data_IF_119254479677
#
_entry.id   IF_119254479677
#
_cell.length_a   1.000
_cell.length_b   1.000
_cell.length_c   1.000
_cell.angle_alpha   90.00
_cell.angle_beta   90.00
_cell.angle_gamma   90.00
#
_symmetry.space_group_name_H-M   'P 1'
#
loop_
_entity.id
_entity.type
_entity.pdbx_description
1 polymer ?
#
# COMPACT_ATOMS: atom_id res chain seq x y z
N UNK A 1 21.11 -35.71 -16.68
CA UNK A 1 20.76 -35.18 -15.81
C UNK A 1 21.04 -33.42 -15.32
N UNK A 2 20.92 -32.13 -15.59
CA UNK A 2 21.41 -31.27 -15.20
C UNK A 2 20.76 -30.92 -14.06
N UNK A 3 21.21 -31.24 -12.63
CA UNK A 3 20.67 -30.15 -11.50
C UNK A 3 21.47 -28.86 -11.66
N UNK A 4 20.13 -27.80 -11.81
CA UNK A 4 20.00 -26.79 -11.87
C UNK A 4 19.90 -26.24 -11.05
N UNK A 5 20.61 -25.41 -10.05
CA UNK A 5 20.75 -25.15 -8.53
C UNK A 5 19.52 -24.29 -8.44
N UNK A 6 18.57 -24.83 -7.71
CA UNK A 6 16.97 -24.71 -7.67
C UNK A 6 16.97 -23.39 -6.12
N UNK A 7 18.17 -23.60 -5.52
CA UNK A 7 18.39 -22.90 -5.08
C UNK A 7 18.76 -21.04 -5.00
N UNK A 8 19.24 -20.97 -6.11
CA UNK A 8 19.75 -19.44 -6.35
C UNK A 8 18.02 -18.58 -6.98
N UNK A 9 17.21 -19.83 -7.71
CA UNK A 9 16.30 -19.56 -8.53
C UNK A 9 15.24 -18.77 -7.64
N UNK A 10 15.61 -19.66 -6.12
CA UNK A 10 14.50 -19.56 -4.85
C UNK A 10 14.89 -18.23 -4.15
N UNK A 11 16.35 -17.62 -4.51
CA UNK A 11 16.74 -16.31 -3.66
C UNK A 11 16.38 -14.97 -4.67
N UNK A 12 16.49 -15.58 -5.57
CA UNK A 12 16.12 -14.34 -7.00
C UNK A 12 14.40 -14.15 -6.72
N UNK A 13 14.20 -15.27 -6.72
CA UNK A 13 12.51 -14.90 -6.63
C UNK A 13 11.80 -14.36 -5.22
N UNK A 14 12.84 -15.07 -4.23
CA UNK A 14 12.34 -13.79 -2.92
C UNK A 14 13.00 -12.24 -3.01
N UNK A 15 13.77 -11.92 -3.78
CA UNK A 15 14.44 -10.85 -4.01
C UNK A 15 13.67 -9.95 -5.22
N UNK A 16 12.51 -10.39 -6.08
CA UNK A 16 11.90 -10.02 -6.56
C UNK A 16 10.22 -10.01 -6.14
N UNK A 17 9.99 -11.35 -5.54
CA UNK A 17 8.75 -10.61 -4.71
C UNK A 17 8.64 -9.81 -3.54
N UNK A 18 9.91 -9.32 -2.88
CA UNK A 18 10.36 -8.49 -2.80
C UNK A 18 9.95 -7.22 -3.30
N UNK A 19 9.78 -7.02 -5.04
CA UNK A 19 10.02 -5.87 -5.84
C UNK A 19 8.77 -5.47 -5.72
N UNK A 20 7.35 -5.70 -5.23
CA UNK A 20 6.46 -5.21 -5.54
C UNK A 20 5.08 -5.08 -4.10
N UNK A 21 5.24 -5.93 -3.40
CA UNK A 21 4.14 -5.38 -2.04
C UNK A 21 4.12 -4.14 -1.60
N UNK A 22 5.18 -3.23 -2.26
CA UNK A 22 5.32 -1.79 -1.50
C UNK A 22 4.39 -0.54 -1.70
N UNK A 23 3.72 -0.63 -2.85
CA UNK A 23 2.46 0.38 -3.24
C UNK A 23 1.08 0.21 -2.76
N UNK A 24 1.04 -1.03 -1.68
CA UNK A 24 -0.10 -1.40 -1.23
C UNK A 24 -0.75 -0.38 -0.02
N UNK A 25 0.27 0.67 0.21
CA UNK A 25 -0.30 1.26 1.72
C UNK A 25 -0.90 2.82 1.52
N UNK A 26 -0.98 3.57 0.25
CA UNK A 26 -1.56 4.54 -0.12
C UNK A 26 -3.16 4.31 -1.41
N UNK A 27 -3.83 3.86 -0.99
CA UNK A 27 -4.83 4.23 -1.53
C UNK A 27 -5.93 5.20 -0.81
N UNK A 28 -5.55 6.17 -1.05
CA UNK A 28 -6.10 7.23 -0.23
C UNK A 28 -7.91 6.35 -1.02
N UNK A 29 -8.75 6.75 0.22
CA UNK A 29 -10.49 6.01 0.11
C UNK A 29 -10.78 7.71 -0.80
N UNK A 30 -10.98 7.92 -2.22
CA UNK A 30 -11.85 8.93 -2.26
C UNK A 30 -13.28 8.70 -1.86
N UNK A 31 -13.37 9.36 -0.73
CA UNK A 31 -14.63 9.83 -0.37
C UNK A 31 -15.69 10.52 -1.17
N UNK A 32 -17.08 10.38 -1.61
CA UNK A 32 -17.48 11.57 -2.32
C UNK A 32 -17.24 12.83 -1.59
N UNK A 33 -17.10 13.90 -2.57
CA UNK A 33 -16.68 15.37 -1.88
C UNK A 33 -18.15 16.02 -1.31
N UNK A 34 -18.27 15.81 -0.48
CA UNK A 34 -19.54 16.73 0.47
C UNK A 34 -19.33 17.91 0.02
N UNK A 35 -20.69 18.65 -0.39
CA UNK A 35 -21.01 19.56 -0.65
C UNK A 35 -19.84 20.81 -0.63
N UNK A 36 -19.74 21.81 -0.97
CA UNK A 36 -19.16 22.50 -0.59
C UNK A 36 -19.36 23.65 -0.04
N UNK A 37 -19.03 23.78 1.13
CA UNK A 37 -19.69 25.36 2.00
C UNK A 37 -18.65 25.91 2.01
N UNK A 38 -18.81 27.11 1.12
CA UNK A 38 -18.20 28.32 0.86
C UNK A 38 -17.62 29.04 1.98
N UNK A 39 -16.58 29.03 2.23
CA UNK A 39 -15.60 29.70 3.51
C UNK A 39 -15.44 31.07 3.21
N UNK A 40 -15.37 32.00 3.31
CA UNK A 40 -14.91 32.99 2.88
C UNK A 40 -13.31 33.36 3.51
N UNK A 41 -12.70 33.74 2.52
CA UNK A 41 -11.20 33.61 2.03
C UNK A 41 -11.29 35.23 3.76
N UNK A 42 -9.84 35.15 4.35
CA UNK A 42 -10.00 36.17 5.32
C UNK A 42 -8.68 36.62 4.39
N UNK A 43 -8.81 38.27 4.38
CA UNK A 43 -7.89 39.01 3.39
C UNK A 43 -6.60 38.97 4.55
N UNK A 44 -5.41 39.43 3.65
CA UNK A 44 -3.86 39.02 4.11
C UNK A 44 -3.74 40.34 4.76
N UNK A 45 -3.60 40.19 6.29
CA UNK A 45 -2.96 41.41 6.97
C UNK A 45 -2.62 40.64 8.08
N UNK A 46 -1.51 40.71 8.24
CA UNK A 46 -0.43 40.07 9.08
C UNK A 46 -0.49 40.59 10.80
N UNK A 47 -0.69 39.51 11.75
CA UNK A 47 -0.63 39.72 12.92
C UNK A 47 0.34 38.62 13.68
N UNK A 48 1.05 39.39 14.32
CA UNK A 48 2.30 38.78 15.01
C UNK A 48 1.78 37.25 15.85
N UNK A 49 2.59 36.68 15.84
CA UNK A 49 2.76 35.27 16.81
C UNK A 49 2.83 35.69 18.36
N UNK A 50 1.90 35.83 18.95
CA UNK A 50 2.12 35.86 20.57
C UNK A 50 2.23 34.81 20.89
N UNK A 51 3.77 34.51 21.66
CA UNK A 51 3.85 32.92 22.13
C UNK A 51 3.17 33.39 23.55
N UNK A 52 2.28 31.84 24.00
CA UNK A 52 1.39 31.94 24.76
C UNK A 52 2.25 30.47 25.07
N UNK A 53 2.85 29.99 26.28
CA UNK A 53 3.73 29.13 27.03
C UNK A 53 2.05 28.30 27.55
N UNK A 54 1.87 27.39 27.30
CA UNK A 54 1.69 26.00 28.06
C UNK A 54 0.67 24.90 27.22
N UNK A 55 1.65 23.64 27.62
CA UNK A 55 1.28 22.34 27.35
C UNK A 55 0.20 21.70 26.89
N UNK A 56 0.16 21.08 25.43
CA UNK A 56 0.05 20.19 24.40
C UNK A 56 0.22 20.27 23.14
N UNK A 57 0.91 19.67 22.63
CA UNK A 57 1.28 19.48 21.15
C UNK A 57 0.50 18.38 21.18
N UNK A 58 -1.20 19.24 20.57
CA UNK A 58 -2.04 17.99 19.76
C UNK A 58 -1.83 18.78 18.43
N UNK A 59 -0.58 17.87 18.17
CA UNK A 59 -0.63 17.69 16.25
C UNK A 59 -1.57 17.59 15.88
N UNK A 60 -2.08 18.39 15.15
CA UNK A 60 -3.54 18.32 14.00
C UNK A 60 -2.69 18.20 12.77
N UNK A 61 -2.83 16.85 12.33
CA UNK A 61 -2.02 16.32 11.25
C UNK A 61 -3.61 16.89 10.33
N UNK A 62 -3.43 17.57 9.39
CA UNK A 62 -3.72 17.72 8.37
C UNK A 62 -4.01 16.90 6.90
N UNK A 63 -4.83 16.32 6.84
CA UNK A 63 -4.40 14.91 6.16
C UNK A 63 -3.94 15.48 4.46
N UNK A 64 -4.23 16.64 4.12
CA UNK A 64 -3.78 17.52 2.87
C UNK A 64 -2.33 17.73 2.62
N UNK A 65 -1.67 18.22 3.94
CA UNK A 65 -0.38 18.33 4.00
C UNK A 65 0.61 17.36 4.63
N UNK A 66 1.66 17.40 3.47
CA UNK A 66 3.10 16.37 3.99
C UNK A 66 2.96 17.83 4.93
N UNK A 67 3.59 17.11 6.23
CA UNK A 67 4.60 18.17 7.20
C UNK A 67 6.03 17.82 7.09
N UNK A 68 7.01 19.35 7.14
CA UNK A 68 8.21 18.84 6.93
C UNK A 68 8.93 18.25 8.04
N UNK A 69 8.18 18.02 9.35
CA UNK A 69 8.85 17.56 10.48
C UNK A 69 10.12 16.69 10.25
N UNK A 70 11.23 17.14 11.20
CA UNK A 70 12.57 16.77 11.54
C UNK A 70 12.17 14.75 12.38
N UNK A 71 11.58 13.93 11.19
CA UNK A 71 11.44 12.44 11.85
C UNK A 71 12.58 12.29 12.16
N UNK A 72 12.73 11.30 13.35
CA UNK A 72 14.27 10.25 13.08
C UNK A 72 14.73 9.54 12.60
N UNK A 73 15.49 9.34 11.46
CA UNK A 73 16.05 8.59 10.89
C UNK A 73 17.42 8.09 10.57
N UNK A 74 17.68 7.09 11.47
CA UNK A 74 19.02 6.63 12.00
C UNK A 74 19.82 5.54 11.08
N UNK A 75 18.75 5.17 9.78
CA UNK A 75 19.38 4.50 8.40
C UNK A 75 19.53 5.70 7.39
N UNK A 76 18.96 6.89 7.59
CA UNK A 76 19.09 8.05 6.18
C UNK A 76 19.91 7.48 5.13
N UNK A 77 21.32 7.79 5.47
CA UNK A 77 22.33 7.05 4.26
C UNK A 77 22.13 6.22 3.30
N UNK A 78 21.40 5.14 4.30
CA UNK A 78 21.07 3.55 3.58
C UNK A 78 19.98 3.58 2.99
N UNK A 79 19.22 4.44 3.03
CA UNK A 79 17.63 4.38 2.63
C UNK A 79 17.86 5.25 2.01
N UNK A 80 18.25 6.90 1.59
CA UNK A 80 18.65 7.67 0.53
C UNK A 80 19.18 6.35 -0.38
N UNK A 81 20.62 5.46 -0.26
CA UNK A 81 20.55 4.91 -1.50
C UNK A 81 19.64 4.17 -2.24
N UNK A 82 18.98 3.36 -0.79
CA UNK A 82 18.07 2.43 -1.49
C UNK A 82 16.85 3.32 -2.09
N UNK A 83 16.54 4.32 -1.89
CA UNK A 83 15.20 5.40 -2.43
C UNK A 83 15.96 5.20 -3.85
N UNK A 84 17.11 6.39 -4.09
CA UNK A 84 17.57 6.74 -5.61
C UNK A 84 17.84 5.10 -6.06
N UNK A 85 17.99 3.91 -6.14
CA UNK A 85 18.07 2.55 -6.56
C UNK A 85 16.46 2.83 -7.10
N UNK A 86 15.75 2.58 -6.52
CA UNK A 86 14.06 2.53 -6.66
C UNK A 86 13.75 3.63 -7.31
N UNK A 87 14.11 4.83 -7.12
CA UNK A 87 13.68 5.88 -8.30
C UNK A 87 13.91 5.68 -9.78
N UNK A 88 15.45 5.77 -9.49
CA UNK A 88 15.76 5.16 -10.69
C UNK A 88 15.11 4.25 -11.81
N UNK A 89 14.91 2.93 -11.02
CA UNK A 89 14.00 1.87 -11.46
C UNK A 89 12.35 2.68 -11.89
N UNK A 90 11.83 3.07 -11.06
CA UNK A 90 10.64 3.31 -11.07
C UNK A 90 10.74 4.31 -12.66
N UNK A 91 11.52 5.56 -12.53
CA UNK A 91 11.12 6.52 -13.69
C UNK A 91 11.47 5.95 -14.82
N UNK A 92 12.85 4.93 -15.14
CA UNK A 92 13.26 4.63 -16.34
C UNK A 92 12.72 3.22 -17.03
N UNK A 93 11.96 3.05 -15.63
CA UNK A 93 10.88 1.02 -16.12
C UNK A 93 9.71 1.33 -15.92
N UNK A 94 9.48 1.31 -14.55
CA UNK A 94 8.09 1.20 -14.22
C UNK A 94 6.91 2.24 -14.94
N UNK A 95 7.23 3.19 -14.41
CA UNK A 95 6.51 4.53 -14.91
C UNK A 95 6.50 4.20 -16.70
N UNK A 96 7.53 4.27 -17.53
CA UNK A 96 7.33 3.94 -19.02
C UNK A 96 6.02 2.79 -19.00
N UNK A 97 6.24 2.03 -18.81
CA UNK A 97 5.63 0.38 -18.43
C UNK A 97 4.59 0.84 -18.19
N UNK A 98 3.66 1.27 -17.22
CA UNK A 98 2.76 1.48 -16.55
C UNK A 98 1.81 2.76 -16.92
N UNK A 99 2.43 3.94 -17.94
CA UNK A 99 1.75 4.31 -19.02
C UNK A 99 1.70 4.16 -20.39
N UNK A 100 2.25 2.89 -20.12
CA UNK A 100 2.14 1.99 -21.61
C UNK A 100 1.12 0.95 -21.46
N UNK A 101 1.16 0.38 -20.25
CA UNK A 101 0.19 -0.43 -19.64
C UNK A 101 -1.57 0.54 -19.99
N UNK A 102 -1.61 1.47 -19.42
CA UNK A 102 -2.82 2.33 -19.35
C UNK A 102 -3.68 2.66 -20.61
N UNK A 103 -2.36 2.71 -21.67
CA UNK A 103 -2.87 2.94 -22.88
C UNK A 103 -3.23 1.74 -23.91
N UNK A 104 -2.85 0.65 -22.90
CA UNK A 104 -3.91 -0.46 -24.08
C UNK A 104 -4.58 -1.26 -23.40
N UNK A 105 -4.69 -1.21 -21.95
CA UNK A 105 -5.39 -1.85 -21.21
C UNK A 105 -6.63 -1.08 -20.77
N UNK A 106 -8.19 -1.62 -21.40
CA UNK A 106 -9.49 -1.12 -21.40
C UNK A 106 -9.80 -1.21 -19.72
N UNK A 107 -10.48 0.07 -19.72
CA UNK A 107 -10.99 0.31 -18.22
C UNK A 107 -11.29 -1.03 -17.78
N UNK A 108 -12.18 -1.48 -18.58
CA UNK A 108 -13.14 -2.58 -18.37
C UNK A 108 -12.79 -4.28 -17.75
N UNK A 109 -11.14 -3.97 -18.42
CA UNK A 109 -10.71 -5.25 -18.31
C UNK A 109 -9.79 -4.67 -16.92
N UNK A 110 -9.25 -3.38 -16.83
CA UNK A 110 -8.24 -3.07 -15.63
C UNK A 110 -9.26 -3.44 -14.56
N UNK A 111 -10.63 -2.73 -14.41
CA UNK A 111 -11.61 -3.52 -13.32
C UNK A 111 -11.67 -5.09 -13.03
N UNK A 112 -11.37 -5.63 -13.79
CA UNK A 112 -11.65 -7.23 -13.94
C UNK A 112 -10.02 -7.44 -13.19
N UNK A 113 -9.12 -7.11 -13.45
CA UNK A 113 -8.01 -7.39 -12.78
C UNK A 113 -7.65 -7.52 -11.29
N UNK A 114 -8.82 -5.90 -11.41
CA UNK A 114 -8.39 -5.56 -9.93
C UNK A 114 -9.60 -6.12 -8.69
N UNK A 115 -10.39 -6.54 -9.48
CA UNK A 115 -11.01 -7.46 -9.03
C UNK A 115 -10.96 -8.60 -8.37
N UNK A 116 -10.16 -8.89 -9.37
CA UNK A 116 -9.56 -10.25 -9.41
C UNK A 116 -8.30 -10.56 -8.50
N UNK A 117 -7.53 -9.47 -8.34
CA UNK A 117 -6.09 -9.51 -7.13
C UNK A 117 -7.04 -9.22 -5.36
N UNK A 118 -8.19 -8.28 -5.96
CA UNK A 118 -8.63 -7.98 -4.67
C UNK A 118 -9.32 -9.13 -4.10
N UNK A 119 -9.99 -9.99 -5.01
CA UNK A 119 -10.49 -11.28 -4.19
C UNK A 119 -9.59 -12.58 -3.89
N UNK A 120 -8.38 -12.60 -4.62
CA UNK A 120 -7.33 -13.26 -4.06
C UNK A 120 -6.74 -12.62 -2.42
N UNK A 121 -6.83 -11.96 -1.73
CA UNK A 121 -6.57 -10.90 -1.30
C UNK A 121 -7.59 -11.30 0.75
N UNK A 122 -8.72 -11.79 0.05
CA UNK A 122 -9.58 -11.19 1.06
C UNK A 122 -9.32 -12.97 2.22
N UNK A 123 -8.72 -13.78 1.41
CA UNK A 123 -8.53 -14.62 2.75
C UNK A 123 -7.48 -14.64 3.64
N UNK A 124 -6.29 -13.58 3.20
CA UNK A 124 -5.50 -12.70 4.18
C UNK A 124 -5.96 -11.77 5.16
N UNK A 125 -7.16 -11.27 4.28
CA UNK A 125 -7.99 -10.16 5.57
C UNK A 125 -9.07 -10.50 5.98
N UNK A 126 -9.55 -11.94 6.05
CA UNK A 126 -10.21 -12.85 6.91
C UNK A 126 -9.17 -13.00 7.84
N UNK A 127 -8.00 -13.63 7.98
CA UNK A 127 -6.91 -14.54 8.99
C UNK A 127 -6.95 -12.86 9.73
N UNK A 128 -6.26 -11.90 9.08
CA UNK A 128 -5.87 -10.71 9.59
C UNK A 128 -7.04 -9.93 10.70
N UNK A 129 -8.45 -10.30 10.11
CA UNK A 129 -9.41 -9.62 10.80
C UNK A 129 -10.17 -10.77 12.01
N UNK A 130 -9.65 -11.90 11.85
CA UNK A 130 -10.05 -12.85 13.18
C UNK A 130 -8.64 -12.61 13.66
N UNK A 131 -7.74 -12.38 13.56
CA UNK A 131 -6.38 -12.47 14.45
C UNK A 131 -6.81 -11.05 15.84
N UNK A 132 -7.54 -9.74 14.78
CA UNK A 132 -7.32 -8.42 15.58
C UNK A 132 -9.29 -8.77 16.14
N UNK A 133 -9.61 -10.20 16.52
CA UNK A 133 -10.44 -10.27 17.12
C UNK A 133 -12.26 -9.35 16.60
N UNK A 134 -12.47 -9.53 15.39
CA UNK A 134 -13.22 -8.82 14.56
C UNK A 134 -13.56 -9.84 13.63
N UNK A 135 -14.70 -11.05 14.28
CA UNK A 135 -15.22 -12.15 13.51
C UNK A 135 -16.05 -12.13 12.58
N UNK A 136 -17.16 -10.49 12.97
CA UNK A 136 -17.85 -10.09 11.66
C UNK A 136 -16.71 -9.87 10.34
N UNK A 137 -16.20 -9.13 10.33
CA UNK A 137 -15.10 -8.98 9.27
C UNK A 137 -14.15 -9.72 8.51
N UNK A 138 -14.40 -10.78 9.95
CA UNK A 138 -13.53 -11.99 9.26
C UNK A 138 -14.31 -12.29 7.88
N UNK A 139 -15.54 -13.04 8.63
CA UNK A 139 -16.95 -13.62 8.30
C UNK A 139 -16.94 -12.91 7.07
N UNK A 140 -17.50 -11.88 6.40
CA UNK A 140 -17.82 -10.36 5.37
C UNK A 140 -16.51 -11.16 4.31
N UNK A 141 -15.39 -11.09 4.56
CA UNK A 141 -14.48 -11.40 3.81
C UNK A 141 -14.65 -12.71 2.94
N UNK A 142 -14.65 -13.66 3.92
CA UNK A 142 -15.00 -15.26 4.01
C UNK A 142 -16.06 -15.64 2.44
N UNK A 143 -17.19 -14.47 3.28
CA UNK A 143 -18.65 -14.49 2.40
C UNK A 143 -18.39 -13.92 0.52
N UNK A 144 -17.98 -12.50 0.92
CA UNK A 144 -16.98 -11.86 -0.25
C UNK A 144 -16.09 -13.03 -1.14
N UNK A 145 -15.15 -13.71 -0.29
CA UNK A 145 -14.12 -14.16 -1.58
C UNK A 145 -15.08 -15.91 -1.96
N UNK A 146 -15.94 -16.60 -1.55
CA UNK A 146 -16.87 -17.59 -1.50
C UNK A 146 -17.96 -17.08 -2.91
N UNK A 147 -18.57 -16.25 -2.43
CA UNK A 147 -19.29 -15.38 -3.61
C UNK A 147 -18.52 -15.43 -5.06
N UNK A 148 -17.45 -14.24 -5.08
CA UNK A 148 -16.76 -14.04 -6.05
C UNK A 148 -15.94 -14.83 -6.90
N UNK A 149 -15.38 -15.58 -6.19
CA UNK A 149 -14.82 -17.11 -6.40
C UNK A 149 -15.74 -17.86 -7.29
N UNK A 150 -17.24 -18.33 -6.51
CA UNK A 150 -17.84 -18.98 -7.67
C UNK A 150 -18.16 -18.38 -8.74
N UNK A 151 -19.42 -17.18 -8.23
CA UNK A 151 -20.77 -16.57 -9.36
C UNK A 151 -19.55 -15.36 -9.76
N UNK A 152 -19.00 -14.94 -9.17
CA UNK A 152 -17.98 -13.31 -9.48
C UNK A 152 -16.99 -14.59 -10.86
N UNK A 153 -16.88 -15.49 -11.32
CA UNK A 153 -15.71 -16.12 -12.01
C UNK A 153 -13.97 -15.77 -11.61
N UNK A 154 -13.76 -16.85 -10.42
CA UNK A 154 -12.92 -16.24 -10.04
C UNK A 154 -12.25 -15.27 -9.23
N UNK A 155 -13.54 -14.02 -8.98
CA UNK A 155 -13.27 -12.78 -8.85
C UNK A 155 -13.05 -11.57 -9.91
N UNK A 156 -13.05 -12.12 -10.96
CA UNK A 156 -13.43 -10.90 -12.19
C UNK A 156 -14.36 -10.09 -12.52
N UNK A 157 -15.49 -10.36 -10.94
CA UNK A 157 -16.54 -10.17 -11.10
C UNK A 157 -16.42 -9.76 -9.90
N UNK A 158 -17.49 -8.33 -9.02
CA UNK A 158 -17.62 -8.48 -7.33
C UNK A 158 -19.51 -8.91 -7.18
N UNK A 159 -19.94 -9.52 -7.14
CA UNK A 159 -21.40 -10.11 -7.48
C UNK A 159 -21.57 -9.77 -5.80
N UNK A 160 -20.93 -10.05 -4.85
CA UNK A 160 -20.61 -9.98 -3.25
C UNK A 160 -20.90 -8.22 -2.75
N UNK A 161 -20.55 -7.05 -3.51
CA UNK A 161 -20.91 -6.09 -3.24
C UNK A 161 -21.49 -5.88 -4.12
N UNK A 162 -22.07 -6.00 -5.46
CA UNK A 162 -22.99 -5.54 -6.16
C UNK A 162 -24.41 -5.78 -5.85
N UNK A 163 -24.64 -6.87 -5.59
CA UNK A 163 -25.68 -7.66 -5.25
C UNK A 163 -26.05 -7.66 -3.74
N UNK A 164 -25.37 -7.51 -2.79
CA UNK A 164 -25.54 -7.88 -0.78
C UNK A 164 -24.58 -6.52 -0.75
N UNK A 165 -24.31 -5.77 -1.18
CA UNK A 165 -23.21 -4.62 -0.60
C UNK A 165 -22.61 -5.17 0.46
N UNK A 166 -21.87 -6.18 0.27
CA UNK A 166 -20.73 -6.71 1.20
C UNK A 166 -19.34 -5.82 0.68
N UNK A 167 -19.11 -4.76 1.38
CA UNK A 167 -17.78 -3.98 1.27
C UNK A 167 -16.50 -4.72 1.89
N UNK A 168 -15.17 -4.66 1.03
CA UNK A 168 -14.37 -5.56 1.94
C UNK A 168 -13.75 -4.77 3.03
N UNK A 169 -13.05 -5.65 4.18
CA UNK A 169 -12.55 -4.94 5.19
C UNK A 169 -11.59 -5.53 5.20
N UNK A 170 -10.11 -4.61 4.83
CA UNK A 170 -9.16 -4.64 4.26
C UNK A 170 -8.21 -4.57 6.15
N UNK A 171 -7.37 -5.78 5.82
CA UNK A 171 -6.76 -5.78 7.01
C UNK A 171 -5.37 -7.16 6.58
N UNK A 172 -4.47 -6.55 6.90
CA UNK A 172 -2.54 -7.05 6.89
C UNK A 172 -1.91 -7.61 7.66
N UNK A 173 -1.59 -8.24 8.17
CA UNK A 173 -0.29 -8.46 9.30
C UNK A 173 0.09 -7.35 10.20
N UNK A 174 0.65 -5.99 9.06
CA UNK A 174 1.03 -4.62 9.93
C UNK A 174 0.20 -4.11 10.88
N UNK A 175 -1.36 -4.32 9.95
CA UNK A 175 -2.51 -3.69 10.86
C UNK A 175 -2.93 -4.45 11.96
N UNK A 176 -2.46 -5.82 11.64
CA UNK A 176 -3.03 -7.06 13.01
C UNK A 176 -1.75 -6.67 14.27
N UNK A 177 -0.66 -6.65 13.45
CA UNK A 177 0.36 -5.98 14.81
C UNK A 177 0.36 -4.52 15.28
N UNK A 178 0.46 -3.76 14.28
CA UNK A 178 -1.03 -2.08 15.17
C UNK A 178 -1.89 -2.30 15.78
N UNK A 179 -2.97 -3.43 16.23
CA UNK A 179 -4.13 -3.31 16.67
C UNK A 179 -3.32 -3.99 17.95
N UNK A 180 -2.28 -4.14 18.38
CA UNK A 180 -1.70 -5.34 19.69
C UNK A 180 -0.73 -4.37 19.75
N UNK A 181 -0.40 -2.92 19.40
CA UNK A 181 0.12 -2.05 19.90
C UNK A 181 1.81 -2.32 19.75
N UNK A 182 2.07 -3.22 18.19
CA UNK A 182 2.88 -2.96 18.16
C UNK A 182 3.61 -1.92 17.05
N UNK A 183 4.49 -0.89 17.86
CA UNK A 183 4.92 0.39 17.23
C UNK A 183 5.69 0.15 15.79
N UNK A 184 6.08 0.90 14.93
CA UNK A 184 6.16 1.29 13.82
C UNK A 184 7.83 0.47 13.75
N UNK A 185 8.58 0.79 14.74
CA UNK A 185 9.50 0.65 14.96
C UNK A 185 11.01 1.67 14.05
N UNK A 186 11.78 1.32 13.16
CA UNK A 186 12.82 2.04 12.30
C UNK A 186 12.10 2.07 11.16
N UNK A 187 12.19 3.68 10.55
CA UNK A 187 11.81 4.08 9.14
C UNK A 187 12.70 2.92 8.13
N UNK A 188 12.54 2.06 7.25
CA UNK A 188 13.34 1.90 6.00
C UNK A 188 12.68 2.21 4.68
N UNK A 189 13.88 2.05 3.92
CA UNK A 189 13.21 1.74 2.54
C UNK A 189 14.20 0.53 1.79
N UNK A 190 12.89 0.12 1.40
CA UNK A 190 13.19 -1.30 0.95
C UNK A 190 13.22 -1.39 -0.54
N UNK A 191 14.43 -1.82 -1.10
CA UNK A 191 14.45 -2.32 -2.31
C UNK A 191 13.21 -3.02 -2.89
N UNK A 192 13.12 -2.36 -4.21
CA UNK A 192 11.75 -2.77 -4.72
C UNK A 192 10.80 -2.03 -4.48
N UNK A 193 10.27 -1.96 -2.99
CA UNK A 193 8.94 -1.95 -2.33
C UNK A 193 8.55 0.04 -1.96
N UNK A 194 9.89 0.19 -2.03
CA UNK A 194 10.16 1.77 -1.50
C UNK A 194 9.68 2.20 -0.17
N UNK A 195 9.05 3.34 0.63
CA UNK A 195 9.00 3.55 1.95
C UNK A 195 8.29 2.51 2.45
N UNK A 196 9.41 1.66 3.86
CA UNK A 196 8.42 0.99 4.86
C UNK A 196 8.86 1.09 6.18
N UNK A 197 8.93 0.45 7.13
CA UNK A 197 9.14 0.24 8.47
C UNK A 197 9.52 -0.86 9.31
N UNK A 198 9.59 -1.27 9.85
CA UNK A 198 10.41 -2.72 10.84
C UNK A 198 9.35 -3.25 10.73
N UNK A 199 7.89 -2.69 11.42
CA UNK A 199 6.86 -3.74 11.41
C UNK A 199 5.87 -3.66 10.12
N UNK A 200 6.33 -2.83 9.22
CA UNK A 200 5.87 -3.58 7.94
C UNK A 200 6.15 -4.68 7.11
N UNK A 201 7.57 -4.06 7.34
CA UNK A 201 8.76 -4.76 6.58
C UNK A 201 8.67 -6.50 7.38
N UNK A 202 8.39 -6.52 8.78
CA UNK A 202 7.97 -8.00 9.15
C UNK A 202 6.89 -8.85 8.88
N UNK A 203 5.89 -8.06 8.27
CA UNK A 203 4.26 -8.05 8.49
C UNK A 203 4.28 -8.80 7.04
N UNK A 204 4.74 -8.05 6.25
CA UNK A 204 5.31 -8.00 4.00
C UNK A 204 5.34 -10.25 3.96
N UNK A 205 6.52 -10.16 5.23
CA UNK A 205 6.57 -11.62 5.08
C UNK A 205 6.03 -12.79 5.53
N UNK A 206 4.81 -12.62 6.59
CA UNK A 206 3.68 -13.21 7.13
C UNK A 206 2.59 -13.46 5.84
N UNK A 207 2.36 -12.31 5.63
CA UNK A 207 1.04 -11.64 4.48
C UNK A 207 1.93 -12.70 3.14
N UNK A 208 3.28 -13.05 3.15
CA UNK A 208 3.71 -13.82 1.73
C UNK A 208 3.52 -15.45 1.79
N UNK A 209 3.10 -15.75 3.09
CA UNK A 209 3.10 -17.09 3.63
C UNK A 209 1.43 -17.09 3.40
N UNK A 210 0.72 -16.04 3.94
CA UNK A 210 -0.96 -16.31 3.49
C UNK A 210 -1.65 -15.91 2.49
N UNK A 211 -0.90 -15.42 1.54
CA UNK A 211 -0.95 -15.59 0.33
C UNK A 211 -1.39 -16.60 -0.57
N UNK A 212 -2.66 -16.68 -1.51
CA UNK A 212 -2.91 -18.36 -1.78
C UNK A 212 -2.59 -18.64 -2.46
N UNK A 213 -1.73 -17.55 -3.55
CA UNK A 213 -1.32 -18.11 -5.25
C UNK A 213 0.05 -19.18 -4.88
N UNK A 214 0.56 -18.88 -3.93
CA UNK A 214 1.75 -19.99 -3.98
C UNK A 214 1.73 -20.64 -3.40
N UNK A 215 0.02 -21.17 -2.85
CA UNK A 215 -0.17 -22.63 -2.61
C UNK A 215 -1.35 -23.27 -3.53
N UNK A 216 -1.64 -22.61 -4.60
CA UNK A 216 -2.27 -23.16 -5.90
C UNK A 216 -1.72 -23.08 -6.71
N UNK A 217 -0.58 -22.31 -7.33
CA UNK A 217 0.36 -22.30 -8.43
C UNK A 217 1.89 -22.72 -8.04
N UNK A 218 2.20 -23.28 -9.01
CA UNK A 218 3.70 -23.77 -8.52
C UNK A 218 4.80 -22.27 -8.83
N UNK A 219 6.28 -22.27 -8.90
CA UNK A 219 7.04 -21.59 -9.53
C UNK A 219 7.46 -22.09 -10.72
N UNK A 220 7.64 -20.99 -11.91
CA UNK A 220 7.70 -19.94 -11.35
C UNK A 220 5.90 -19.03 -11.74
N UNK A 221 4.98 -19.76 -12.14
CA UNK A 221 4.15 -19.48 -12.37
C UNK A 221 3.35 -18.17 -10.65
N UNK A 222 3.09 -18.73 -10.33
CA UNK A 222 3.00 -18.24 -8.62
C UNK A 222 3.69 -17.08 -9.12
N UNK A 223 4.83 -16.49 -8.76
CA UNK A 223 5.90 -15.66 -9.41
C UNK A 223 5.22 -14.76 -10.26
N UNK A 224 5.07 -14.99 -11.54
CA UNK A 224 4.86 -14.10 -12.57
C UNK A 224 3.58 -13.98 -12.28
N UNK A 225 2.58 -14.50 -11.49
CA UNK A 225 1.00 -13.73 -11.48
C UNK A 225 1.36 -12.63 -10.43
N UNK A 226 2.02 -12.81 -9.61
CA UNK A 226 1.83 -12.30 -7.95
C UNK A 226 2.63 -10.38 -8.80
N UNK A 227 3.81 -10.65 -9.44
CA UNK A 227 4.55 -9.69 -9.65
C UNK A 227 3.88 -8.89 -11.34
N UNK A 228 2.65 -9.49 -11.86
CA UNK A 228 2.07 -8.78 -12.64
C UNK A 228 1.02 -7.76 -12.24
N UNK A 229 0.06 -8.53 -10.65
CA UNK A 229 -0.74 -8.03 -9.75
C UNK A 229 -0.21 -6.62 -9.27
N UNK A 230 1.29 -6.52 -8.94
CA UNK A 230 2.01 -5.78 -8.60
C UNK A 230 1.96 -4.08 -9.02
N UNK A 231 2.35 -5.08 -10.56
CA UNK A 231 3.03 -4.34 -11.31
C UNK A 231 1.52 -3.47 -12.25
N UNK A 232 0.57 -4.09 -11.92
CA UNK A 232 -1.06 -3.41 -12.46
C UNK A 232 -1.37 -2.29 -11.53
N UNK A 233 -1.29 -2.87 -9.70
CA UNK A 233 -1.26 -1.69 -9.08
C UNK A 233 -0.32 -0.47 -9.16
N UNK A 234 0.74 -0.88 -9.50
CA UNK A 234 1.72 0.65 -9.40
C UNK A 234 1.62 1.19 -10.97
N UNK A 235 0.92 0.41 -11.81
CA UNK A 235 0.67 1.02 -13.28
C UNK A 235 -0.63 2.25 -13.28
N UNK A 236 -1.46 1.64 -12.47
CA UNK A 236 -2.40 2.95 -12.11
C UNK A 236 -1.90 4.29 -11.49
N UNK A 237 -1.13 4.06 -10.73
CA UNK A 237 -1.05 5.20 -9.78
C UNK A 237 0.77 6.23 -10.24
N UNK A 238 1.21 5.14 -11.74
CA UNK A 238 2.02 5.56 -12.49
C UNK A 238 2.37 7.28 -12.82
N UNK A 239 1.71 7.90 -12.91
CA UNK A 239 1.59 9.18 -13.23
C UNK A 239 1.23 9.91 -11.89
N UNK A 240 0.50 9.93 -11.30
CA UNK A 240 0.93 10.47 -9.73
C UNK A 240 2.00 10.29 -9.11
N UNK A 241 2.85 9.14 -8.82
CA UNK A 241 3.99 8.93 -8.76
C UNK A 241 5.16 9.59 -9.66
N UNK A 242 5.02 9.80 -10.30
CA UNK A 242 6.09 10.88 -11.16
C UNK A 242 6.09 12.02 -10.92
N UNK A 243 4.33 12.54 -11.32
CA UNK A 243 3.90 14.19 -10.41
C UNK A 243 4.37 14.46 -9.16
N UNK A 244 4.06 13.29 -8.15
CA UNK A 244 4.77 13.80 -6.73
C UNK A 244 6.17 13.74 -6.60
N UNK A 245 7.01 13.08 -7.23
CA UNK A 245 8.42 13.42 -7.05
C UNK A 245 8.55 14.85 -7.50
N UNK A 246 8.38 15.08 -8.68
CA UNK A 246 8.80 16.17 -9.73
C UNK A 246 8.39 17.41 -8.84
N UNK A 247 7.31 17.16 -8.33
CA UNK A 247 6.90 18.79 -7.32
C UNK A 247 7.27 18.70 -6.36
N UNK A 248 8.30 17.68 -5.87
CA UNK A 248 9.08 17.81 -4.28
C UNK A 248 10.44 18.48 -4.30
N UNK A 249 10.81 19.09 -3.30
CA UNK A 249 12.26 19.87 -3.44
C UNK A 249 13.33 18.51 -2.94
N UNK A 250 13.18 17.58 -2.25
CA UNK A 250 13.48 16.67 -1.82
C UNK A 250 12.82 15.03 -1.58
N UNK A 251 12.43 14.56 -3.22
CA UNK A 251 11.83 13.80 -2.90
C UNK A 251 11.91 12.27 -1.99
N UNK A 252 12.89 12.16 -1.45
CA UNK A 252 13.28 10.98 0.06
C UNK A 252 12.53 11.54 1.07
N UNK A 253 12.81 13.31 1.28
CA UNK A 253 11.96 13.44 2.58
C UNK A 253 10.63 13.35 2.42
N UNK A 254 10.13 14.24 1.25
CA UNK A 254 8.68 14.13 0.86
C UNK A 254 7.99 12.57 1.28
N UNK A 255 8.86 11.67 0.94
CA UNK A 255 8.52 10.25 0.51
C UNK A 255 8.27 9.39 2.01
N UNK A 256 9.73 9.65 2.65
CA UNK A 256 9.80 9.38 4.16
C UNK A 256 8.73 10.23 5.29
N UNK A 257 8.51 11.42 4.93
CA UNK A 257 7.38 12.31 5.52
C UNK A 257 5.71 11.96 5.68
N UNK A 258 5.75 11.15 3.98
CA UNK A 258 4.00 10.66 3.68
C UNK A 258 3.92 9.46 4.46
N UNK A 259 4.89 8.88 4.59
CA UNK A 259 4.63 7.12 5.17
C UNK A 259 4.61 7.59 6.69
N UNK A 260 5.53 8.30 7.09
CA UNK A 260 5.33 8.41 8.83
C UNK A 260 4.14 9.28 9.14
N UNK A 261 3.68 10.04 8.14
CA UNK A 261 2.27 10.54 8.52
C UNK A 261 1.06 9.83 8.49
N UNK A 262 1.16 8.23 7.21
CA UNK A 262 0.52 7.61 7.54
C UNK A 262 0.21 7.04 8.42
N UNK A 263 1.11 6.06 8.80
CA UNK A 263 1.57 5.24 9.90
C UNK A 263 0.93 5.91 11.35
N UNK A 264 0.58 7.27 11.33
CA UNK A 264 0.77 7.77 12.68
C UNK A 264 -0.81 7.99 12.82
N UNK A 265 -1.11 8.82 11.22
CA UNK A 265 -2.56 8.89 11.34
C UNK A 265 -3.35 7.71 11.62
N UNK A 266 -2.91 6.43 11.12
CA UNK A 266 -3.61 5.20 11.08
C UNK A 266 -3.84 4.73 12.91
N UNK A 267 -3.03 5.46 13.71
CA UNK A 267 -2.75 4.68 15.09
C UNK A 267 -3.37 5.79 15.83
N UNK A 268 -3.87 7.03 15.30
CA UNK A 268 -4.95 8.06 15.69
C UNK A 268 -6.16 7.53 15.67
N UNK A 269 -6.72 7.24 14.55
CA UNK A 269 -7.96 7.02 13.68
C UNK A 269 -8.76 5.53 14.54
N UNK A 270 -7.36 4.70 15.66
CA UNK A 270 -8.01 3.58 16.59
C UNK A 270 -8.60 4.04 17.79
#
# INVERSE_FOLDING_TARGET
RPNTCQGCLNLAAIVLIAFFAGVSGCAAQTEDPAPAQTIPVPDAEGTAIENDQAGENTITIDPNVVSYDEYHDPLMPLNRFVFRFNDVLARYALVPLGKGYARVVPEAVDHRVDNFFSNVALPIYAVNNLLQAEPRLSGRNLARFGINTTVGLLGLFDPAEAWFGLEPAEADFATTLAHHDVGYGVYLVLPFFGPSDGRNAAARVVDYFLHPIPWVLDQPEAFVLMSYGLFHEFAQDAEDYERLLEQSEDPYIFMRNLHLQSVQRDAAYR
#
